data_IF_424960541424
#
_entry.id   IF_424960541424
#
_cell.length_a   1.000
_cell.length_b   1.000
_cell.length_c   1.000
_cell.angle_alpha   90.00
_cell.angle_beta   90.00
_cell.angle_gamma   90.00
#
_symmetry.space_group_name_H-M   'P 1'
#
loop_
_entity.id
_entity.type
_entity.pdbx_description
1 polymer ?
#
# COMPACT_ATOMS: atom_id res chain seq x y z
N UNK A 1 12.31 15.23 5.63
CA UNK A 1 12.30 14.05 4.92
C UNK A 1 12.49 14.67 3.60
N UNK A 2 12.68 14.14 2.48
CA UNK A 2 12.90 14.87 0.68
C UNK A 2 11.74 15.43 0.44
N UNK A 3 10.49 14.98 0.78
CA UNK A 3 9.21 15.87 0.59
C UNK A 3 9.16 17.14 1.20
N UNK A 4 9.03 17.61 2.77
CA UNK A 4 9.66 18.58 3.49
C UNK A 4 10.31 19.78 2.68
N UNK A 5 11.62 19.19 2.28
CA UNK A 5 12.11 20.13 1.73
C UNK A 5 11.78 20.50 0.48
N UNK A 6 11.66 19.67 -0.64
CA UNK A 6 10.86 19.72 -2.02
C UNK A 6 9.82 20.97 -1.79
N UNK A 7 8.90 21.22 -0.38
CA UNK A 7 8.00 22.00 -0.11
C UNK A 7 8.55 23.37 0.29
N UNK A 8 9.59 23.35 1.08
CA UNK A 8 10.46 24.38 1.23
C UNK A 8 11.57 25.42 0.47
N UNK A 9 11.24 23.92 -0.83
CA UNK A 9 12.24 24.66 -2.11
C UNK A 9 11.13 25.27 -2.89
N UNK A 10 9.50 25.66 -2.61
CA UNK A 10 8.63 25.49 -3.53
C UNK A 10 8.32 24.95 -4.90
N UNK A 11 8.83 24.08 -4.55
CA UNK A 11 8.93 22.42 -6.22
C UNK A 11 7.85 21.96 -5.91
N UNK A 12 7.01 22.08 -4.61
CA UNK A 12 6.44 20.75 -4.45
C UNK A 12 5.25 21.89 -3.63
N UNK A 13 3.78 21.74 -4.00
CA UNK A 13 2.72 22.54 -3.53
C UNK A 13 2.12 21.40 -2.37
N UNK A 14 2.82 21.95 -0.52
CA UNK A 14 1.63 21.59 0.65
C UNK A 14 -0.05 21.42 0.16
N UNK A 15 -0.30 20.05 0.46
CA UNK A 15 -1.66 19.44 -0.11
C UNK A 15 -2.07 19.56 -1.59
N UNK A 16 -0.80 18.79 -2.41
CA UNK A 16 -1.39 18.50 -3.48
C UNK A 16 0.27 17.29 -4.29
N UNK A 17 0.20 16.68 -3.08
CA UNK A 17 1.28 15.76 -3.28
C UNK A 17 1.12 14.30 -2.73
N UNK A 18 0.94 13.42 -4.00
CA UNK A 18 0.46 11.85 -3.89
C UNK A 18 1.47 11.28 -3.86
N UNK A 19 1.41 10.21 -3.02
CA UNK A 19 2.01 9.14 -3.30
C UNK A 19 1.81 7.65 -3.30
N UNK A 20 2.63 6.81 -4.26
CA UNK A 20 2.46 5.61 -4.94
C UNK A 20 3.21 4.49 -4.64
N UNK A 21 2.97 3.14 -4.63
CA UNK A 21 4.33 2.36 -4.35
C UNK A 21 3.00 0.82 -5.02
N UNK A 22 4.10 -0.25 -5.36
CA UNK A 22 3.89 -0.95 -5.73
C UNK A 22 4.98 -2.38 -5.02
N UNK A 23 4.36 -3.44 -4.22
CA UNK A 23 4.69 -4.63 -3.70
C UNK A 23 5.34 -4.08 -2.54
N UNK A 24 6.70 -3.83 -2.25
CA UNK A 24 7.48 -3.58 -1.22
C UNK A 24 7.62 -2.17 -0.79
N UNK A 25 7.27 -1.37 -1.95
CA UNK A 25 6.65 0.14 -1.67
C UNK A 25 5.62 0.24 -1.28
N UNK A 26 4.21 -0.30 -2.14
CA UNK A 26 2.99 -1.00 -1.57
C UNK A 26 2.64 -0.55 -0.12
N UNK A 27 3.55 -1.61 0.52
CA UNK A 27 4.10 -1.96 2.13
C UNK A 27 4.50 -0.34 2.79
N UNK A 28 5.64 0.39 2.19
CA UNK A 28 6.19 1.59 2.34
C UNK A 28 5.03 2.31 2.44
N UNK A 29 4.32 2.82 1.66
CA UNK A 29 3.26 3.52 1.11
C UNK A 29 2.20 3.12 2.38
N UNK A 30 1.94 2.07 2.69
CA UNK A 30 0.45 1.86 3.57
C UNK A 30 0.73 2.12 4.50
N UNK A 31 2.23 1.72 5.37
CA UNK A 31 3.04 2.48 6.79
C UNK A 31 3.13 3.77 6.64
N UNK A 32 3.34 4.57 5.54
CA UNK A 32 4.04 5.93 5.58
C UNK A 32 2.48 6.98 6.37
N UNK A 33 1.32 6.25 5.35
CA UNK A 33 -0.13 7.28 5.73
C UNK A 33 -0.41 7.14 6.96
N UNK A 34 -0.33 5.45 8.01
CA UNK A 34 -0.57 5.75 9.13
C UNK A 34 0.80 6.92 10.24
N UNK A 35 1.47 7.14 9.77
CA UNK A 35 2.46 7.60 10.18
C UNK A 35 2.72 9.73 10.39
N UNK A 36 1.86 10.28 9.12
CA UNK A 36 1.83 11.50 8.70
C UNK A 36 0.50 11.74 7.49
N UNK A 37 0.06 12.95 7.83
CA UNK A 37 -0.88 13.28 6.83
C UNK A 37 -0.54 14.39 5.45
N UNK A 38 1.02 13.83 5.33
CA UNK A 38 1.28 15.02 4.54
C UNK A 38 1.10 14.92 3.00
N UNK A 39 0.70 13.82 2.91
CA UNK A 39 -0.14 12.74 1.35
C UNK A 39 -1.29 13.34 1.34
N UNK A 40 -1.59 14.05 0.21
CA UNK A 40 -3.14 13.97 -0.09
C UNK A 40 -4.41 12.82 -0.53
N UNK A 41 -3.37 11.76 -1.37
CA UNK A 41 -3.81 10.76 -1.51
C UNK A 41 -2.74 9.50 -1.59
N UNK A 42 -2.71 8.44 -1.71
CA UNK A 42 -2.15 7.67 -2.20
C UNK A 42 -2.78 6.22 -2.83
N UNK A 43 -1.79 5.61 -4.01
CA UNK A 43 -1.65 4.23 -4.77
C UNK A 43 -1.06 3.57 -4.06
N UNK A 44 -1.91 2.67 -3.64
CA UNK A 44 -1.20 1.43 -2.89
C UNK A 44 -1.23 0.14 -3.83
N UNK A 45 0.05 -0.59 -4.59
CA UNK A 45 -0.45 -1.52 -5.51
C UNK A 45 0.34 -2.85 -4.96
N UNK A 46 -0.64 -3.85 -4.72
CA UNK A 46 0.04 -5.74 -4.03
C UNK A 46 0.89 -5.50 -2.59
N UNK A 47 -0.06 -4.38 -1.80
CA UNK A 47 1.10 -4.27 -0.61
C UNK A 47 1.10 -5.62 0.17
N UNK A 48 1.90 -5.50 0.97
CA UNK A 48 2.09 -5.91 2.00
C UNK A 48 1.50 -5.19 3.81
N UNK A 49 0.39 -5.64 4.42
CA UNK A 49 -0.06 -4.25 5.36
C UNK A 49 -0.46 -5.43 6.72
N UNK A 50 0.30 -5.97 6.53
CA UNK A 50 0.08 -7.30 7.29
C UNK A 50 1.60 -7.85 7.91
N UNK A 51 2.84 -8.04 8.80
CA UNK A 51 3.69 -8.13 8.54
C UNK A 51 3.51 -9.29 9.17
N UNK A 52 2.39 -10.38 10.41
CA UNK A 52 2.62 -11.30 10.76
C UNK A 52 1.82 -12.37 9.71
N UNK A 53 0.63 -12.15 8.83
CA UNK A 53 0.44 -12.89 7.40
C UNK A 53 1.41 -12.93 6.90
N UNK A 54 2.04 -11.79 6.32
CA UNK A 54 2.91 -12.06 5.32
C UNK A 54 4.24 -12.84 5.78
N UNK A 55 4.72 -12.67 6.84
CA UNK A 55 6.01 -13.62 7.36
C UNK A 55 5.35 -15.34 7.61
N UNK A 56 4.24 -15.40 8.08
CA UNK A 56 3.92 -16.56 7.78
C UNK A 56 3.04 -17.05 6.54
N UNK A 57 3.19 -16.54 5.15
CA UNK A 57 3.02 -16.60 3.62
C UNK A 57 3.38 -17.54 3.38
N UNK A 58 3.15 -18.04 1.98
CA UNK A 58 3.96 -18.50 1.06
C UNK A 58 3.96 -17.99 -0.15
N UNK A 59 4.72 -17.77 -0.94
CA UNK A 59 4.96 -17.45 -2.54
C UNK A 59 4.33 -18.45 -3.35
N UNK A 60 3.19 -18.34 -3.37
CA UNK A 60 2.24 -18.92 -4.44
C UNK A 60 3.19 -19.48 -5.88
N UNK A 61 3.80 -18.39 -6.40
CA UNK A 61 4.60 -18.46 -7.46
C UNK A 61 5.42 -19.60 -7.25
N UNK A 62 5.87 -19.51 -6.35
CA UNK A 62 7.65 -20.54 -6.22
C UNK A 62 7.28 -21.66 -4.92
N UNK A 63 6.46 -21.19 -4.20
CA UNK A 63 5.68 -22.78 -3.05
C UNK A 63 7.02 -21.76 -1.70
N UNK A 64 7.84 -21.22 -1.74
CA UNK A 64 8.43 -20.42 -0.57
C UNK A 64 8.35 -20.19 0.24
N UNK A 65 8.66 -20.60 1.24
CA UNK A 65 8.63 -19.27 2.71
C UNK A 65 8.61 -18.31 2.83
N UNK A 66 8.36 -17.14 3.39
CA UNK A 66 9.08 -15.95 3.24
C UNK A 66 10.21 -15.12 4.22
N UNK A 67 10.19 -16.06 5.52
CA UNK A 67 10.69 -15.64 6.37
C UNK A 67 11.88 -15.15 6.32
N UNK A 68 13.03 -15.40 5.46
CA UNK A 68 13.96 -14.78 5.11
C UNK A 68 14.01 -13.35 4.63
N UNK A 69 12.71 -13.39 3.90
CA UNK A 69 12.22 -11.93 3.50
C UNK A 69 12.07 -10.77 4.33
N UNK A 70 11.57 -11.35 5.80
CA UNK A 70 11.32 -10.82 6.84
C UNK A 70 12.93 -10.49 7.91
N UNK A 71 13.01 -11.74 7.69
CA UNK A 71 14.00 -11.55 8.71
C UNK A 71 15.43 -11.03 8.25
N UNK A 72 16.20 -11.25 7.23
CA UNK A 72 17.12 -10.80 6.78
C UNK A 72 17.49 -9.93 5.13
N UNK A 73 16.86 -10.10 4.44
CA UNK A 73 16.34 -8.96 3.23
C UNK A 73 15.86 -7.96 2.78
N UNK A 74 14.53 -7.94 2.57
CA UNK A 74 13.97 -7.03 2.49
C UNK A 74 13.15 -5.89 4.13
N UNK A 75 12.77 -6.82 4.59
CA UNK A 75 12.17 -6.34 5.77
C UNK A 75 13.85 -6.05 7.02
N UNK A 76 14.29 -6.50 6.86
CA UNK A 76 15.98 -6.69 7.83
C UNK A 76 15.34 -6.80 9.40
N UNK A 77 14.41 -7.24 9.95
CA UNK A 77 14.11 -7.88 11.22
C UNK A 77 14.56 -8.24 11.86
N UNK A 78 15.75 -8.85 11.76
CA UNK A 78 17.21 -9.32 12.66
C UNK A 78 16.79 -10.79 13.27
N UNK A 79 15.20 -11.06 13.36
CA UNK A 79 14.73 -12.23 14.11
C UNK A 79 13.71 -12.53 13.85
N UNK A 80 13.05 -13.97 13.99
CA UNK A 80 12.37 -14.68 13.99
C UNK A 80 10.51 -13.48 14.51
N UNK A 81 9.53 -14.05 14.19
CA UNK A 81 8.26 -13.39 14.49
C UNK A 81 8.11 -13.83 15.86
N UNK A 82 8.38 -15.14 16.57
CA UNK A 82 8.60 -14.80 17.89
C UNK A 82 9.15 -14.29 18.39
N UNK A 83 10.35 -13.81 18.92
CA UNK A 83 11.69 -13.60 19.15
C UNK A 83 11.24 -11.59 19.31
N UNK A 84 10.31 -11.29 18.33
CA UNK A 84 10.37 -9.99 17.87
C UNK A 84 8.68 -9.50 17.75
N UNK A 85 8.01 -9.80 18.13
CA UNK A 85 6.49 -10.16 18.17
C UNK A 85 6.32 -8.39 17.93
N UNK A 86 6.87 -7.73 18.83
CA UNK A 86 6.07 -5.87 19.10
C UNK A 86 6.74 -5.43 18.05
N UNK A 87 7.77 -5.76 17.60
CA UNK A 87 8.28 -5.20 16.00
C UNK A 87 7.72 -6.07 15.13
N UNK A 88 7.14 -6.87 14.55
CA UNK A 88 6.30 -7.27 13.70
C UNK A 88 4.94 -6.74 13.62
N UNK A 89 4.37 -6.49 14.77
CA UNK A 89 3.06 -5.85 15.15
C UNK A 89 3.27 -4.48 14.60
N UNK A 90 3.98 -3.70 15.13
CA UNK A 90 4.40 -1.93 15.40
C UNK A 90 4.79 -1.77 13.83
N UNK A 91 5.05 -2.62 13.01
CA UNK A 91 5.19 -2.50 11.39
C UNK A 91 4.04 -3.03 10.44
N UNK A 92 3.16 -3.44 10.97
CA UNK A 92 1.98 -3.81 10.24
C UNK A 92 1.30 -2.50 10.27
N UNK A 93 0.69 -2.00 9.14
CA UNK A 93 0.05 -1.40 8.65
C UNK A 93 -1.52 -1.24 8.90
N UNK A 94 -1.87 -2.40 8.89
CA UNK A 94 -3.12 -3.05 9.05
C UNK A 94 -3.67 -2.36 10.36
N UNK A 95 -3.09 -2.75 11.57
CA UNK A 95 -3.20 -2.38 12.66
C UNK A 95 -3.29 -0.96 13.02
N UNK A 96 -2.69 -0.36 12.05
CA UNK A 96 -2.72 1.53 12.61
C UNK A 96 -4.11 1.71 11.88
N UNK A 97 -4.68 1.09 11.27
CA UNK A 97 -5.37 1.57 9.87
C UNK A 97 -6.53 2.87 9.97
N UNK A 98 -6.82 3.13 11.40
CA UNK A 98 -7.62 3.94 12.26
C UNK A 98 -7.22 4.96 12.41
N UNK A 99 -5.52 5.74 11.52
CA UNK A 99 -4.53 6.43 12.05
C UNK A 99 -4.39 7.30 10.23
N UNK A 100 -5.00 6.18 9.03
CA UNK A 100 -5.00 6.66 8.16
C UNK A 100 -6.24 7.52 8.25
N UNK A 101 -6.05 8.66 7.13
CA UNK A 101 -6.67 9.88 6.97
C UNK A 101 -6.52 10.15 5.43
N UNK A 102 -5.65 9.71 4.81
CA UNK A 102 -5.41 9.55 3.50
C UNK A 102 -6.30 9.16 2.22
N UNK A 103 -7.15 9.36 1.84
CA UNK A 103 -8.14 8.45 0.30
C UNK A 103 -6.86 7.85 -0.11
N UNK A 104 -7.34 6.40 -0.38
CA UNK A 104 -6.85 4.98 -0.65
C UNK A 104 -7.05 4.62 -1.99
N UNK A 105 -6.41 4.04 -3.02
CA UNK A 105 -6.70 4.19 -4.33
C UNK A 105 -5.99 2.14 -4.28
N UNK A 106 -6.56 1.28 -3.95
CA UNK A 106 -5.82 -0.10 -3.83
C UNK A 106 -5.77 -0.54 -5.21
N UNK A 107 -5.21 -1.22 -5.51
CA UNK A 107 -4.42 -2.32 -6.58
C UNK A 107 -4.18 -3.79 -5.83
N UNK A 108 -5.06 -4.90 -6.29
CA UNK A 108 -4.67 -5.97 -5.44
C UNK A 108 -5.44 -7.09 -6.50
N UNK A 109 -5.10 -7.95 -7.36
CA UNK A 109 -5.50 -9.13 -7.98
C UNK A 109 -5.21 -10.57 -7.46
N UNK A 110 -6.54 -10.76 -7.40
CA UNK A 110 -6.27 -12.42 -7.15
C UNK A 110 -5.67 -13.02 -7.79
N UNK A 111 -5.13 -13.16 -8.50
CA UNK A 111 -4.01 -14.40 -8.78
C UNK A 111 -2.60 -13.79 -8.37
N UNK A 112 -2.48 -12.99 -7.63
CA UNK A 112 -1.08 -12.70 -6.98
C UNK A 112 -0.31 -13.80 -6.78
N UNK A 113 0.74 -14.47 -7.41
CA UNK A 113 1.84 -15.30 -7.31
C UNK A 113 2.86 -14.62 -5.71
N UNK A 114 3.34 -13.03 -5.47
CA UNK A 114 4.17 -12.68 -5.30
C UNK A 114 3.69 -12.56 -3.28
N UNK A 115 2.14 -11.77 -3.52
CA UNK A 115 1.89 -11.42 -2.27
C UNK A 115 0.43 -11.81 -2.40
N UNK A 116 -0.04 -12.31 -0.68
CA UNK A 116 -1.49 -12.96 -0.98
C UNK A 116 -2.70 -11.28 -1.35
N UNK A 117 -3.66 -11.59 -1.93
CA UNK A 117 -4.52 -11.24 -2.15
C UNK A 117 -5.60 -10.32 -0.94
N UNK A 118 -5.46 -10.94 0.14
CA UNK A 118 -6.22 -10.68 1.41
C UNK A 118 -5.11 -9.75 1.67
N UNK A 119 -3.84 -9.29 1.86
CA UNK A 119 -3.37 -7.83 1.90
C UNK A 119 -3.87 -6.62 1.84
N UNK A 120 -3.93 -6.38 0.59
CA UNK A 120 -4.49 -5.44 0.25
C UNK A 120 -6.36 -5.58 0.40
N UNK A 121 -7.32 -6.62 0.36
CA UNK A 121 -8.02 -6.43 0.46
C UNK A 121 -8.67 -6.45 2.20
N UNK A 122 -8.13 -6.67 2.84
CA UNK A 122 -8.06 -6.25 4.21
C UNK A 122 -7.54 -5.33 4.67
N UNK A 123 -6.60 -4.29 3.70
CA UNK A 123 -6.56 -2.73 4.09
C UNK A 123 -7.99 -2.34 3.42
N UNK A 124 -8.33 -2.52 2.58
CA UNK A 124 -9.87 -2.04 2.16
C UNK A 124 -10.80 -2.13 2.88
N UNK A 125 -10.59 -3.64 3.35
CA UNK A 125 -12.00 -3.97 4.36
C UNK A 125 -11.84 -2.85 5.90
N UNK A 126 -10.84 -2.82 6.33
CA UNK A 126 -10.57 -1.87 7.26
C UNK A 126 -10.89 -0.35 7.40
N UNK A 127 -10.08 0.28 6.17
CA UNK A 127 -10.88 1.39 5.58
C UNK A 127 -12.43 1.33 5.51
N UNK A 128 -13.38 1.14 4.86
CA UNK A 128 -14.35 0.79 4.77
C UNK A 128 -15.47 0.58 6.46
N UNK A 129 -14.51 0.11 6.77
CA UNK A 129 -15.26 -0.40 8.18
C UNK A 129 -15.29 0.56 9.09
N UNK A 130 -13.86 1.63 8.79
CA UNK A 130 -13.53 3.38 9.50
C UNK A 130 -14.30 4.23 8.85
N UNK A 131 -15.36 3.94 7.97
CA UNK A 131 -15.42 5.32 6.97
C UNK A 131 -14.62 5.93 6.44
N UNK A 132 -13.19 5.33 5.93
CA UNK A 132 -12.24 6.40 5.30
C UNK A 132 -12.80 5.97 3.85
N UNK A 133 -12.50 6.78 2.96
CA UNK A 133 -12.45 6.76 1.56
C UNK A 133 -11.18 5.95 0.82
N UNK A 134 -11.74 4.62 0.56
CA UNK A 134 -11.10 3.72 -0.18
C UNK A 134 -11.88 3.22 -1.23
N UNK A 135 -10.54 2.89 -1.97
CA UNK A 135 -11.02 1.82 -3.47
C UNK A 135 -10.17 0.96 -3.69
N UNK A 136 -10.97 -0.51 -3.94
CA UNK A 136 -9.89 -1.50 -4.51
C UNK A 136 -10.11 -1.72 -5.74
N UNK A 137 -9.14 -2.05 -6.71
CA UNK A 137 -9.30 -2.52 -8.27
C UNK A 137 -8.69 -3.74 -7.95
N UNK A 138 -9.43 -4.54 -8.56
CA UNK A 138 -8.58 -5.97 -8.74
C UNK A 138 -9.32 -6.26 -9.96
N UNK A 139 -7.99 -7.15 -11.26
CA UNK A 139 -8.31 -6.88 -12.47
C UNK A 139 -8.03 -8.51 -12.61
N UNK A 140 -9.21 -9.43 -12.77
CA UNK A 140 -8.99 -10.50 -12.35
C UNK A 140 -8.45 -11.75 -13.28
N UNK A 141 -7.77 -12.57 -13.34
CA UNK A 141 -6.80 -13.51 -13.60
C UNK A 141 -5.20 -12.55 -13.84
N UNK A 142 -4.94 -11.10 -13.47
CA UNK A 142 -4.06 -10.70 -13.43
C UNK A 142 -2.87 -11.24 -12.06
N UNK A 143 -1.51 -10.93 -11.99
CA UNK A 143 -0.70 -11.39 -11.44
C UNK A 143 -0.31 -10.48 -10.53
N UNK A 144 0.93 -10.73 -9.63
CA UNK A 144 1.77 -9.73 -9.23
C UNK A 144 1.62 -7.79 -9.80
N UNK A 145 1.62 -8.34 -11.26
CA UNK A 145 1.78 -6.97 -11.64
C UNK A 145 0.72 -7.04 -12.87
N UNK A 146 0.33 -6.50 -13.27
CA UNK A 146 -1.06 -5.94 -14.53
C UNK A 146 -0.55 -6.27 -15.86
N UNK A 147 -0.08 -7.01 -16.60
CA UNK A 147 0.02 -7.41 -17.34
C UNK A 147 -0.43 -7.38 -19.04
N UNK A 148 -2.07 -7.76 -18.61
CA UNK A 148 -2.99 -7.48 -19.93
C UNK A 148 -2.88 -6.01 -20.63
N UNK A 149 -2.79 -5.71 -21.87
CA UNK A 149 -2.57 -4.22 -22.21
C UNK A 149 -4.39 -3.38 -22.19
N UNK A 150 -5.18 -4.32 -21.90
CA UNK A 150 -6.90 -4.00 -21.39
C UNK A 150 -6.91 -3.63 -19.89
N UNK A 151 -6.25 -4.04 -19.01
CA UNK A 151 -6.26 -3.79 -17.79
C UNK A 151 -4.92 -2.45 -17.38
N UNK A 152 -3.99 -2.60 -18.10
CA UNK A 152 -2.92 -1.98 -17.68
C UNK A 152 -3.64 -0.09 -18.08
N UNK A 153 -3.89 -0.03 -19.42
CA UNK A 153 -4.99 1.00 -20.08
C UNK A 153 -6.13 1.45 -18.93
N UNK A 154 -6.50 0.58 -18.52
CA UNK A 154 -7.82 0.89 -17.36
C UNK A 154 -7.56 1.19 -16.31
N UNK A 155 -6.08 0.83 -15.57
CA UNK A 155 -5.50 1.25 -14.51
C UNK A 155 -4.63 2.30 -14.25
N UNK A 156 -3.89 2.97 -15.33
CA UNK A 156 -3.68 4.08 -15.51
C UNK A 156 -4.64 4.90 -16.01
N UNK A 157 -5.96 4.86 -16.33
CA UNK A 157 -6.83 6.03 -16.27
C UNK A 157 -7.50 6.04 -15.08
N UNK A 158 -7.76 5.07 -14.53
CA UNK A 158 -8.46 5.20 -12.82
C UNK A 158 -7.17 5.66 -12.12
N UNK A 159 -6.21 5.50 -11.79
CA UNK A 159 -4.61 6.17 -11.26
C UNK A 159 -4.74 7.65 -11.55
N UNK A 160 -4.90 8.24 -12.57
CA UNK A 160 -4.84 9.36 -13.55
C UNK A 160 -6.23 10.08 -12.68
N UNK A 161 -7.63 9.55 -12.98
CA UNK A 161 -8.35 10.10 -12.27
C UNK A 161 -8.71 10.19 -10.87
N UNK A 162 -7.93 9.36 -10.10
CA UNK A 162 -8.07 9.21 -8.97
C UNK A 162 -7.22 10.47 -8.47
N UNK A 163 -5.96 10.48 -8.57
CA UNK A 163 -4.85 12.17 -8.58
C UNK A 163 -5.78 12.91 -9.08
N UNK A 164 -5.87 13.50 -9.97
CA UNK A 164 -6.97 14.55 -10.29
C UNK A 164 -8.05 14.61 -8.78
N UNK A 165 -8.91 13.73 -8.92
CA UNK A 165 -10.15 13.94 -7.84
C UNK A 165 -10.12 14.45 -6.96
N UNK A 166 -8.90 13.71 -6.29
CA UNK A 166 -8.24 14.34 -5.11
C UNK A 166 -7.59 15.53 -4.28
N UNK A 167 -6.80 15.49 -5.69
CA UNK A 167 -6.24 17.04 -5.82
C UNK A 167 -6.36 18.28 -6.22
N UNK A 168 -7.78 17.98 -6.82
CA UNK A 168 -8.53 19.09 -7.39
C UNK A 168 -10.22 19.55 -6.27
N UNK A 169 -10.71 18.52 -5.64
CA UNK A 169 -11.61 18.50 -4.81
C UNK A 169 -11.23 19.55 -4.03
N UNK A 170 -10.44 19.35 -2.91
CA UNK A 170 -10.17 20.28 -1.87
C UNK A 170 -10.15 21.98 -2.41
N UNK A 171 -9.92 22.04 -3.69
CA UNK A 171 -10.08 23.44 -4.30
C UNK A 171 -10.99 24.41 -4.46
N UNK A 172 -12.25 23.53 -4.51
CA UNK A 172 -13.78 24.25 -4.02
C UNK A 172 -14.58 24.44 -3.20
N UNK A 173 -14.01 23.97 -1.60
CA UNK A 173 -14.24 24.21 -0.47
C UNK A 173 -14.23 25.44 0.07
#
# INVERSE_FOLDING_TARGET
SGTKYLIEQGIAHPGKIGLQGHSWSGYQTSYLVTKTDLFTCANIAAPITDMVTGYLGIRNGSGLPRYFMYEETQSRMGKTLWEAKDKYLASSAILEADKIHTPLLILHNDEDEAVAYEQGRALYLAMRRLQRPAWLLNYKGEGHFVLGRGAQKDWTIRMMQFFDSVSYTHLRA
#
